data_IF_790460278865
#
_entry.id   IF_790460278865
#
_cell.length_a   1.000
_cell.length_b   1.000
_cell.length_c   1.000
_cell.angle_alpha   90.00
_cell.angle_beta   90.00
_cell.angle_gamma   90.00
#
_symmetry.space_group_name_H-M   'P 1'
#
loop_
_entity.id
_entity.type
_entity.pdbx_description
1 polymer ?
#
# COMPACT_ATOMS: atom_id res chain seq x y z
N UNK A 1 3.50 -40.36 -10.45
CA UNK A 1 3.96 -38.90 -10.63
C UNK A 1 2.95 -38.51 -11.55
N UNK A 2 2.03 -37.42 -11.25
CA UNK A 2 1.12 -37.33 -12.44
C UNK A 2 1.94 -36.53 -13.41
N UNK A 3 1.84 -36.74 -14.65
CA UNK A 3 2.69 -35.52 -15.72
C UNK A 3 1.44 -34.80 -15.33
N UNK A 4 2.43 -33.04 -15.15
CA UNK A 4 1.40 -31.67 -15.12
C UNK A 4 1.05 -31.86 -16.50
N UNK A 5 -0.04 -31.25 -17.13
CA UNK A 5 -0.88 -30.84 -18.01
C UNK A 5 0.30 -29.83 -19.33
N UNK A 6 0.36 -29.84 -20.18
CA UNK A 6 1.28 -28.92 -21.46
C UNK A 6 0.48 -27.36 -20.68
N UNK A 7 -0.49 -27.38 -20.36
CA UNK A 7 -0.97 -25.87 -20.14
C UNK A 7 -0.75 -25.62 -18.92
N UNK A 8 -0.50 -26.43 -17.84
CA UNK A 8 -0.15 -25.97 -16.24
C UNK A 8 1.35 -25.47 -16.37
N UNK A 9 2.42 -26.04 -17.45
CA UNK A 9 3.45 -25.69 -17.44
C UNK A 9 3.46 -24.41 -18.61
N UNK A 10 2.42 -24.10 -19.57
CA UNK A 10 2.94 -22.84 -19.81
C UNK A 10 1.81 -21.68 -19.18
N UNK A 11 1.21 -22.06 -18.23
CA UNK A 11 0.78 -20.96 -17.26
C UNK A 11 1.73 -20.73 -16.23
N UNK A 12 2.66 -21.64 -15.73
CA UNK A 12 3.10 -21.20 -14.81
C UNK A 12 4.98 -20.46 -15.80
N UNK A 13 4.89 -20.90 -16.84
CA UNK A 13 5.97 -20.18 -17.91
C UNK A 13 5.45 -18.45 -17.87
N UNK A 14 4.43 -18.38 -18.37
CA UNK A 14 4.01 -16.96 -18.71
C UNK A 14 3.85 -16.45 -16.86
N UNK A 15 3.50 -16.87 -15.77
CA UNK A 15 3.15 -16.55 -14.61
C UNK A 15 4.94 -16.04 -14.14
N UNK A 16 5.74 -16.86 -14.38
CA UNK A 16 6.83 -16.70 -13.87
C UNK A 16 8.04 -15.65 -14.51
N UNK A 17 7.58 -15.31 -16.00
CA UNK A 17 8.09 -14.60 -16.79
C UNK A 17 7.62 -12.99 -16.21
N UNK A 18 6.55 -13.20 -15.90
CA UNK A 18 5.67 -11.74 -15.64
C UNK A 18 6.09 -11.46 -14.11
N UNK A 19 7.11 -12.26 -13.45
CA UNK A 19 7.54 -12.48 -12.19
C UNK A 19 8.45 -11.53 -11.97
N UNK A 20 9.35 -12.33 -13.11
CA UNK A 20 10.72 -11.76 -13.56
C UNK A 20 10.69 -10.39 -14.00
N UNK A 21 9.85 -9.47 -15.12
CA UNK A 21 9.86 -8.59 -15.76
C UNK A 21 9.73 -7.79 -14.33
N UNK A 22 8.99 -7.91 -13.27
CA UNK A 22 8.42 -6.87 -12.31
C UNK A 22 9.61 -7.05 -11.34
N UNK A 23 10.38 -7.99 -11.16
CA UNK A 23 11.10 -8.24 -9.97
C UNK A 23 12.82 -7.14 -10.95
N UNK A 24 13.28 -7.42 -12.01
CA UNK A 24 14.20 -6.80 -12.51
C UNK A 24 13.72 -5.16 -13.25
N UNK A 25 12.61 -5.00 -12.72
CA UNK A 25 11.87 -3.57 -13.51
C UNK A 25 12.61 -3.39 -14.69
N UNK A 26 12.76 -4.22 -15.52
CA UNK A 26 13.24 -4.27 -17.07
C UNK A 26 12.04 -3.59 -18.13
N UNK A 27 11.21 -3.25 -17.49
CA UNK A 27 10.00 -2.81 -18.28
C UNK A 27 8.67 -2.16 -16.98
N UNK A 28 8.24 -0.81 -18.11
CA UNK A 28 7.41 -0.23 -16.92
C UNK A 28 6.39 -1.40 -16.47
N UNK A 29 5.69 -1.51 -15.02
CA UNK A 29 4.81 -2.22 -14.69
C UNK A 29 3.81 -2.25 -15.29
N UNK A 30 2.90 -1.36 -15.73
CA UNK A 30 1.51 -1.15 -16.43
C UNK A 30 1.96 -2.42 -18.09
N UNK A 31 3.17 -1.99 -18.94
CA UNK A 31 3.71 -2.65 -19.81
C UNK A 31 3.85 -4.19 -19.27
N UNK A 32 4.63 -4.45 -18.16
CA UNK A 32 4.28 -5.95 -17.78
C UNK A 32 2.96 -6.49 -17.73
N UNK A 33 1.83 -5.95 -17.31
CA UNK A 33 0.94 -6.21 -16.91
C UNK A 33 0.03 -6.32 -18.18
N UNK A 34 0.18 -5.32 -19.01
CA UNK A 34 -0.66 -5.66 -20.36
C UNK A 34 0.13 -6.64 -21.24
N UNK A 35 1.61 -7.16 -20.96
CA UNK A 35 1.95 -8.31 -21.50
C UNK A 35 1.15 -9.59 -20.86
N UNK A 36 1.15 -9.48 -20.15
CA UNK A 36 0.73 -10.88 -18.92
C UNK A 36 -0.75 -10.91 -19.65
N UNK A 37 -2.06 -10.02 -19.82
CA UNK A 37 -3.15 -9.98 -20.28
C UNK A 37 -3.34 -10.68 -21.71
N UNK A 38 -2.56 -9.98 -22.96
CA UNK A 38 -2.15 -10.44 -24.04
C UNK A 38 -1.41 -11.96 -24.01
N UNK A 39 -0.39 -12.15 -23.17
CA UNK A 39 0.32 -13.43 -23.55
C UNK A 39 -1.48 -14.80 -23.10
N UNK A 40 -1.80 -14.65 -21.99
CA UNK A 40 -3.15 -15.09 -21.35
C UNK A 40 -4.15 -15.38 -22.19
N UNK A 41 -4.44 -14.41 -23.41
CA UNK A 41 -5.66 -14.55 -24.34
C UNK A 41 -4.99 -14.63 -24.97
N UNK A 42 -3.98 -14.72 -26.09
CA UNK A 42 -3.46 -14.97 -27.03
C UNK A 42 -2.72 -17.02 -26.72
N UNK A 43 -2.61 -17.33 -25.62
CA UNK A 43 -1.94 -18.51 -25.48
C UNK A 43 -3.13 -19.10 -25.04
N UNK A 44 -4.32 -18.68 -24.77
CA UNK A 44 -5.77 -19.41 -24.69
C UNK A 44 -5.59 -20.45 -23.05
N UNK A 45 -4.59 -19.37 -22.25
CA UNK A 45 -4.53 -19.89 -20.76
C UNK A 45 -5.66 -20.10 -19.72
N UNK A 46 -7.31 -19.16 -20.27
CA UNK A 46 -7.93 -19.84 -19.46
C UNK A 46 -9.16 -18.40 -20.28
N UNK A 47 -10.46 -18.72 -20.04
CA UNK A 47 -11.74 -17.71 -20.49
C UNK A 47 -11.06 -16.77 -20.32
N UNK A 48 -11.29 -15.53 -20.99
CA UNK A 48 -11.47 -14.06 -21.34
C UNK A 48 -12.35 -13.53 -19.56
N UNK A 49 -13.41 -13.81 -18.98
CA UNK A 49 -14.29 -14.18 -18.53
C UNK A 49 -13.00 -13.94 -16.73
N UNK A 50 -12.37 -15.71 -16.99
CA UNK A 50 -11.24 -15.82 -15.64
C UNK A 50 -10.37 -14.74 -15.64
N UNK A 51 -9.29 -14.31 -16.79
CA UNK A 51 -8.84 -13.73 -16.77
C UNK A 51 -8.57 -12.22 -16.32
N UNK A 52 -9.66 -11.44 -16.92
CA UNK A 52 -10.04 -10.57 -16.82
C UNK A 52 -11.21 -10.46 -15.19
N UNK A 53 -11.47 -11.36 -14.42
CA UNK A 53 -12.49 -11.68 -13.39
C UNK A 53 -11.83 -10.49 -12.12
N UNK A 54 -10.68 -10.00 -12.00
CA UNK A 54 -10.23 -9.08 -11.05
C UNK A 54 -10.54 -8.09 -11.28
N UNK A 55 -10.77 -7.19 -12.38
CA UNK A 55 -11.63 -6.05 -12.64
C UNK A 55 -13.07 -5.60 -12.69
N UNK A 56 -14.09 -7.07 -12.13
CA UNK A 56 -15.17 -7.09 -11.95
C UNK A 56 -15.06 -6.90 -9.80
N UNK A 57 -13.98 -7.31 -9.41
CA UNK A 57 -13.80 -7.57 -7.96
C UNK A 57 -14.34 -5.80 -7.43
N UNK A 58 -15.50 -6.06 -6.36
CA UNK A 58 -15.05 -4.67 -5.23
C UNK A 58 -13.32 -4.33 -4.57
N UNK A 59 -12.68 -5.23 -4.73
CA UNK A 59 -11.54 -4.92 -4.36
C UNK A 59 -10.45 -3.58 -5.62
N UNK A 60 -11.08 -3.88 -6.87
CA UNK A 60 -10.54 -3.41 -8.07
C UNK A 60 -10.98 -1.41 -7.80
N UNK A 61 -11.99 -2.07 -7.38
CA UNK A 61 -12.70 -0.34 -7.55
C UNK A 61 -12.57 0.44 -6.16
N UNK A 62 -11.99 -0.31 -5.38
CA UNK A 62 -11.94 0.08 -3.87
C UNK A 62 -10.73 0.50 -4.29
N UNK A 63 -9.70 0.19 -5.10
CA UNK A 63 -8.10 0.51 -5.31
C UNK A 63 -8.31 1.68 -6.06
N UNK A 64 -8.87 2.02 -7.28
CA UNK A 64 -8.86 2.59 -7.90
C UNK A 64 -9.70 3.77 -7.18
N UNK A 65 -10.89 3.88 -7.00
CA UNK A 65 -11.22 4.80 -5.80
C UNK A 65 -11.16 5.58 -4.97
N UNK A 66 -9.72 4.70 -3.98
CA UNK A 66 -8.78 5.16 -3.33
C UNK A 66 -7.50 6.25 -3.62
N UNK A 67 -6.97 5.69 -5.15
CA UNK A 67 -5.95 7.02 -5.83
C UNK A 67 -6.38 7.31 -5.89
N UNK A 68 -7.76 7.50 -6.50
CA UNK A 68 -8.70 9.41 -7.40
C UNK A 68 -8.55 9.89 -5.81
N UNK A 69 -8.92 9.89 -5.19
CA UNK A 69 -9.47 10.23 -4.13
C UNK A 69 -7.85 10.36 -3.24
N UNK A 70 -6.87 9.92 -2.97
CA UNK A 70 -5.44 10.64 -2.98
C UNK A 70 -4.87 11.12 -3.58
N UNK A 71 -5.07 11.26 -4.74
CA UNK A 71 -4.20 11.73 -5.75
C UNK A 71 -4.84 13.71 -5.40
N UNK A 72 -6.25 13.06 -5.24
CA UNK A 72 -7.39 14.78 -5.19
C UNK A 72 -7.13 15.33 -3.51
N UNK A 73 -7.07 14.80 -2.81
CA UNK A 73 -6.69 15.42 -1.25
C UNK A 73 -5.11 15.48 -1.75
N UNK A 74 -3.83 15.01 -2.03
CA UNK A 74 -2.94 16.20 -2.70
C UNK A 74 -2.80 17.15 -3.23
N UNK A 75 -3.49 17.16 -4.21
CA UNK A 75 -3.94 18.01 -5.42
C UNK A 75 -4.26 19.56 -4.70
N UNK A 76 -5.76 19.24 -4.03
CA UNK A 76 -6.17 20.56 -3.13
C UNK A 76 -5.28 20.96 -1.94
N UNK A 77 -4.28 20.26 -1.51
CA UNK A 77 -2.87 20.20 -0.47
C UNK A 77 -3.89 20.30 1.20
N UNK A 78 -4.99 19.39 1.23
CA UNK A 78 -5.20 19.07 2.24
C UNK A 78 -4.61 17.86 3.00
N UNK A 79 -3.83 17.36 2.61
CA UNK A 79 -2.81 16.67 3.43
C UNK A 79 -2.03 17.37 3.84
N UNK A 80 -1.25 17.94 2.94
CA UNK A 80 0.10 19.24 3.40
C UNK A 80 -0.52 19.93 4.89
N UNK A 81 -1.44 21.02 4.70
CA UNK A 81 -2.05 21.55 5.68
C UNK A 81 -2.31 20.66 7.21
N UNK A 82 -2.77 19.51 7.02
CA UNK A 82 -3.20 18.67 8.23
C UNK A 82 -1.59 18.67 8.56
N UNK A 83 -0.62 17.77 8.39
CA UNK A 83 0.57 17.49 8.62
C UNK A 83 0.91 19.24 9.10
N UNK A 84 1.10 20.40 8.37
CA UNK A 84 1.85 21.40 9.26
C UNK A 84 0.95 22.03 10.49
N UNK A 85 -0.45 21.52 10.26
CA UNK A 85 -0.59 22.26 11.54
C UNK A 85 -0.48 20.75 12.95
N UNK A 86 -0.56 19.84 12.50
CA UNK A 86 -0.06 18.53 13.62
C UNK A 86 1.89 18.61 13.99
N UNK A 87 2.32 18.89 12.92
CA UNK A 87 3.75 19.24 13.28
C UNK A 87 3.78 20.46 14.42
N UNK A 88 3.50 21.50 14.36
CA UNK A 88 4.11 22.58 15.39
C UNK A 88 3.92 21.84 16.82
N UNK A 89 3.29 21.57 17.28
CA UNK A 89 2.75 20.78 18.73
C UNK A 89 3.34 19.32 18.69
N UNK A 90 4.11 18.26 17.64
CA UNK A 90 5.02 17.60 18.34
C UNK A 90 6.89 17.80 18.06
N UNK A 91 6.98 19.25 18.05
CA UNK A 91 8.23 19.54 17.79
C UNK A 91 9.04 19.49 19.25
N UNK A 92 7.81 19.29 20.72
CA UNK A 92 8.35 19.71 21.57
C UNK A 92 9.51 18.43 22.48
N UNK A 93 9.33 17.43 22.20
CA UNK A 93 10.42 16.29 22.63
C UNK A 93 10.21 15.41 21.87
N UNK A 94 11.39 14.19 21.54
CA UNK A 94 11.82 13.64 21.25
C UNK A 94 10.64 12.30 21.11
N UNK A 95 9.95 12.05 21.82
CA UNK A 95 9.20 10.39 22.17
C UNK A 95 7.51 11.65 21.39
N UNK A 96 7.51 12.70 21.28
CA UNK A 96 5.98 13.58 21.28
C UNK A 96 6.12 13.55 19.28
N UNK A 97 7.54 13.71 18.88
CA UNK A 97 7.80 14.07 17.32
C UNK A 97 7.66 12.14 17.07
N UNK A 98 8.03 11.36 17.61
CA UNK A 98 8.31 9.91 16.92
C UNK A 98 6.60 9.59 16.70
N UNK A 99 5.96 9.29 18.16
CA UNK A 99 4.57 9.21 18.15
C UNK A 99 3.81 9.68 17.00
N UNK A 100 3.96 11.54 17.45
CA UNK A 100 3.41 12.24 16.48
C UNK A 100 3.27 11.93 15.08
N UNK A 101 4.24 11.43 14.22
CA UNK A 101 4.91 10.76 12.83
C UNK A 101 4.04 9.20 12.68
N UNK A 102 4.14 8.50 13.91
CA UNK A 102 3.07 7.05 13.70
C UNK A 102 1.72 7.71 13.64
N UNK A 103 1.24 8.15 14.66
CA UNK A 103 -0.10 8.82 14.91
C UNK A 103 -0.47 9.20 13.47
N UNK A 104 0.13 10.29 13.16
CA UNK A 104 -0.36 11.05 11.26
C UNK A 104 0.23 10.21 10.63
N UNK A 105 1.07 8.67 10.59
CA UNK A 105 1.02 8.30 9.30
C UNK A 105 -0.11 7.45 9.69
N UNK A 106 -0.93 6.82 11.01
CA UNK A 106 -1.90 6.10 11.13
C UNK A 106 -3.04 6.57 10.57
N UNK A 107 -3.52 8.14 10.61
CA UNK A 107 -4.21 9.05 10.79
C UNK A 107 -4.59 9.03 9.27
N UNK A 108 -3.19 9.02 8.43
CA UNK A 108 -3.34 9.02 6.82
C UNK A 108 -3.91 7.73 6.17
N UNK A 109 -3.34 6.67 7.29
CA UNK A 109 -3.70 5.41 6.44
C UNK A 109 -5.83 5.15 6.07
N UNK A 110 -6.14 5.96 7.34
CA UNK A 110 -7.65 6.15 6.60
C UNK A 110 -8.09 6.92 4.88
N UNK A 111 -7.29 7.52 4.97
CA UNK A 111 -7.76 8.83 3.50
C UNK A 111 -6.84 8.23 2.35
N UNK A 112 -5.67 7.76 2.94
CA UNK A 112 -4.92 7.76 1.86
C UNK A 112 -4.42 5.88 1.41
N UNK A 113 -4.82 5.66 0.67
CA UNK A 113 -4.65 3.95 0.37
C UNK A 113 -3.58 3.62 -0.46
N UNK A 114 -2.33 4.33 0.23
CA UNK A 114 -1.12 4.02 -0.68
C UNK A 114 -0.05 4.31 0.30
N UNK A 115 0.62 3.48 0.76
CA UNK A 115 2.01 3.39 1.23
C UNK A 115 3.03 4.50 1.10
N UNK A 116 3.38 4.33 -0.10
CA UNK A 116 4.38 4.80 -0.96
C UNK A 116 4.18 6.95 -0.76
N UNK A 117 2.24 7.09 -1.29
CA UNK A 117 2.30 7.97 -1.58
C UNK A 117 2.21 8.78 -0.12
N UNK A 118 1.89 8.24 1.31
CA UNK A 118 1.81 9.08 2.09
C UNK A 118 3.44 9.30 2.78
N UNK A 119 4.00 7.63 2.46
CA UNK A 119 5.94 8.37 2.58
C UNK A 119 6.70 9.97 2.21
N UNK A 120 5.79 9.72 0.55
CA UNK A 120 6.44 10.91 -0.15
C UNK A 120 5.60 12.41 0.34
N UNK A 121 5.06 12.49 1.52
CA UNK A 121 4.37 13.43 1.95
C UNK A 121 5.04 13.79 2.91
N UNK A 122 5.14 12.59 4.03
CA UNK A 122 5.32 12.72 5.31
C UNK A 122 6.91 13.31 5.29
N UNK A 123 7.81 12.67 4.50
CA UNK A 123 9.30 12.53 4.43
C UNK A 123 9.67 14.38 4.47
N UNK A 124 9.52 15.20 3.77
CA UNK A 124 9.29 16.73 3.91
C UNK A 124 9.10 17.17 5.06
N UNK A 125 7.26 16.84 5.57
CA UNK A 125 7.28 17.80 6.88
C UNK A 125 7.96 17.10 7.84
N UNK A 126 8.45 15.72 8.49
CA UNK A 126 9.09 15.45 9.45
C UNK A 126 11.23 15.71 8.94
N UNK A 127 11.11 16.18 7.87
CA UNK A 127 12.36 16.83 7.39
C UNK A 127 12.47 18.56 7.96
N UNK A 128 11.70 18.94 7.66
CA UNK A 128 11.50 20.57 7.86
C UNK A 128 11.14 20.33 9.67
N UNK A 129 10.79 19.50 10.59
CA UNK A 129 10.36 19.20 11.77
C UNK A 129 11.67 19.01 12.27
N UNK A 130 12.27 18.08 12.00
CA UNK A 130 13.93 17.50 12.25
C UNK A 130 14.43 18.37 12.21
N UNK A 131 14.69 19.65 11.26
CA UNK A 131 15.63 20.93 10.78
C UNK A 131 14.95 22.02 12.11
N UNK A 132 13.77 22.36 12.35
CA UNK A 132 13.15 23.18 13.77
C UNK A 132 13.49 22.67 14.99
N UNK A 133 13.60 21.86 15.11
CA UNK A 133 14.21 20.69 16.17
C UNK A 133 15.61 21.02 16.54
N UNK A 134 16.56 21.43 15.63
CA UNK A 134 17.96 21.41 15.70
C UNK A 134 18.54 19.76 15.56
N UNK A 135 17.90 19.55 14.67
CA UNK A 135 18.44 17.62 14.49
C UNK A 135 18.81 18.00 13.43
N UNK A 136 20.53 17.59 13.17
CA UNK A 136 20.74 17.41 12.35
C UNK A 136 20.85 16.45 10.58
N UNK A 137 20.63 16.54 9.63
CA UNK A 137 20.65 16.03 8.48
C UNK A 137 21.65 14.69 8.61
N UNK A 138 20.85 13.62 8.69
CA UNK A 138 22.14 12.51 8.47
C UNK A 138 22.42 11.73 10.06
N UNK A 139 21.73 11.88 11.24
CA UNK A 139 21.96 12.17 12.23
C UNK A 139 21.10 10.91 12.82
N UNK A 140 21.54 9.99 13.88
CA UNK A 140 21.00 8.89 14.43
C UNK A 140 19.08 9.28 14.41
N UNK A 141 18.98 10.49 15.06
CA UNK A 141 17.72 10.90 15.93
C UNK A 141 17.30 11.28 14.20
N UNK A 142 17.72 11.90 13.24
CA UNK A 142 16.95 12.00 11.87
C UNK A 142 16.73 10.66 11.26
N UNK A 143 17.35 9.48 10.89
CA UNK A 143 17.12 8.27 10.71
C UNK A 143 16.22 7.69 11.37
N UNK A 144 15.90 7.67 12.53
CA UNK A 144 15.05 7.15 13.73
C UNK A 144 13.58 7.96 13.18
N UNK A 145 13.52 9.28 12.66
CA UNK A 145 12.52 9.62 12.32
C UNK A 145 12.37 9.32 10.83
N UNK A 146 12.57 9.03 9.95
CA UNK A 146 12.58 7.98 8.85
C UNK A 146 12.40 7.23 9.37
N UNK A 147 12.74 5.77 9.77
CA UNK A 147 12.63 4.73 10.07
C UNK A 147 10.88 5.17 10.81
N UNK A 148 10.59 6.00 11.83
CA UNK A 148 9.22 5.97 12.23
C UNK A 148 8.24 6.53 11.09
N UNK A 149 8.27 7.13 9.87
CA UNK A 149 7.64 6.89 9.00
C UNK A 149 7.36 6.11 8.01
N UNK A 150 8.48 5.28 7.87
CA UNK A 150 8.99 4.35 6.85
C UNK A 150 7.37 2.69 7.82
N UNK A 151 8.36 2.27 8.68
CA UNK A 151 7.37 1.73 10.01
C UNK A 151 6.39 1.99 9.91
N UNK A 152 5.77 3.17 10.72
CA UNK A 152 4.74 3.58 10.77
C UNK A 152 3.50 3.51 9.50
N UNK A 153 4.14 3.92 8.50
CA UNK A 153 3.42 3.68 7.36
C UNK A 153 3.14 2.39 6.93
N UNK A 154 3.80 1.23 7.09
CA UNK A 154 4.14 0.02 6.11
C UNK A 154 3.46 -0.88 7.61
N UNK A 155 3.86 -0.37 8.84
CA UNK A 155 3.25 -1.59 9.62
C UNK A 155 1.80 -1.22 10.13
N UNK A 156 1.32 -0.04 10.63
CA UNK A 156 0.33 0.42 11.54
C UNK A 156 -1.21 0.04 9.71
N UNK A 157 -0.48 0.74 8.05
CA UNK A 157 -1.89 0.45 7.65
C UNK A 157 -2.27 -1.39 7.27
N UNK A 158 -1.73 -2.66 7.66
CA UNK A 158 -2.01 -3.38 7.79
C UNK A 158 -3.50 -3.37 8.66
N UNK A 159 -3.75 -2.66 9.77
CA UNK A 159 -5.06 -3.02 10.19
C UNK A 159 -6.13 -1.94 9.56
N UNK A 160 -5.65 -1.81 8.45
CA UNK A 160 -6.99 -1.29 8.01
C UNK A 160 -7.17 -1.59 6.32
N UNK A 161 -8.33 -2.25 5.99
CA UNK A 161 -8.65 -3.18 4.75
C UNK A 161 -7.96 -2.09 3.45
N UNK A 162 -8.51 -1.06 2.90
CA UNK A 162 -8.17 0.20 2.11
C UNK A 162 -6.94 0.43 2.30
N UNK A 163 -6.28 0.68 3.32
CA UNK A 163 -5.25 1.23 2.95
C UNK A 163 -3.68 1.03 2.25
N UNK A 164 -3.35 -0.61 2.35
CA UNK A 164 -2.48 -1.25 0.80
C UNK A 164 -3.21 -1.95 -0.11
N UNK A 165 -2.49 -1.59 -1.16
CA UNK A 165 -2.67 -2.56 -2.00
C UNK A 165 -2.45 -4.40 -1.70
N UNK A 166 -1.64 -4.76 -0.89
CA UNK A 166 -1.81 -6.11 -0.24
C UNK A 166 -3.05 -6.65 0.50
N UNK A 167 -4.04 -6.31 1.65
CA UNK A 167 -5.15 -6.44 1.77
C UNK A 167 -5.79 -6.07 0.59
N UNK A 168 -6.13 -5.38 -0.10
CA UNK A 168 -6.89 -5.28 -1.01
C UNK A 168 -6.76 -6.17 -2.05
N UNK A 169 -5.68 -6.97 -2.61
CA UNK A 169 -5.32 -8.10 -3.20
C UNK A 169 -6.02 -9.32 -2.57
N UNK A 170 -5.95 -9.51 -1.61
CA UNK A 170 -6.45 -10.59 -0.21
C UNK A 170 -7.82 -11.01 -0.47
N UNK A 171 -8.13 -9.48 -0.46
CA UNK A 171 -9.84 -9.40 -0.13
C UNK A 171 -10.04 -9.75 -1.64
N UNK A 172 -9.81 -9.13 -2.33
CA UNK A 172 -9.78 -9.52 -3.83
C UNK A 172 -10.30 -11.10 -4.21
N UNK A 173 -8.53 -11.85 -3.84
CA UNK A 173 -8.42 -13.23 -3.45
C UNK A 173 -9.39 -14.45 -2.79
N UNK A 174 -10.12 -14.02 -1.52
CA UNK A 174 -10.91 -14.39 -0.86
C UNK A 174 -12.22 -14.19 -1.59
N UNK A 175 -13.09 -13.14 -1.65
CA UNK A 175 -13.57 -13.11 -2.58
C UNK A 175 -14.03 -14.03 -3.62
N UNK A 176 -13.19 -13.43 -4.61
CA UNK A 176 -13.26 -14.60 -6.12
C UNK A 176 -13.09 -16.29 -5.64
N UNK A 177 -12.23 -16.66 -4.68
CA UNK A 177 -11.68 -18.09 -4.70
C UNK A 177 -12.69 -18.50 -3.76
N UNK A 178 -13.88 -17.65 -2.89
CA UNK A 178 -13.93 -18.92 -1.66
C UNK A 178 -15.50 -17.73 -1.25
N UNK A 179 -15.51 -16.87 -1.80
CA UNK A 179 -16.75 -16.14 -2.28
C UNK A 179 -17.32 -15.22 -0.35
N UNK A 180 -15.71 -15.12 0.21
CA UNK A 180 -16.21 -14.30 1.23
C UNK A 180 -15.50 -13.07 1.18
N UNK A 181 -16.80 -12.04 1.72
CA UNK A 181 -16.26 -10.32 1.46
C UNK A 181 -16.10 -10.17 2.81
N UNK A 182 -14.83 -9.28 2.76
CA UNK A 182 -14.14 -8.97 4.02
C UNK A 182 -14.55 -7.65 4.07
N UNK A 183 -15.43 -7.15 5.29
CA UNK A 183 -16.00 -5.91 5.24
C UNK A 183 -15.10 -4.94 5.96
N UNK A 184 -14.91 -3.60 5.94
CA UNK A 184 -14.07 -2.65 6.60
C UNK A 184 -13.92 -2.55 8.15
N UNK A 185 -15.27 -2.52 8.80
CA UNK A 185 -15.32 -2.32 10.12
C UNK A 185 -15.05 -3.00 10.91
N UNK A 186 -15.35 -4.89 10.73
CA UNK A 186 -15.10 -6.37 10.87
C UNK A 186 -13.61 -6.36 11.23
N UNK A 187 -13.00 -5.80 9.55
CA UNK A 187 -11.58 -6.33 9.37
C UNK A 187 -10.89 -4.87 10.32
N UNK A 188 -11.23 -4.05 10.53
CA UNK A 188 -10.65 -2.77 11.50
C UNK A 188 -10.61 -3.43 12.90
N UNK A 189 -11.79 -4.11 13.60
CA UNK A 189 -12.02 -4.31 14.93
C UNK A 189 -10.92 -5.22 15.35
N UNK A 190 -11.10 -6.51 14.60
CA UNK A 190 -10.33 -7.41 14.37
C UNK A 190 -8.83 -7.58 14.26
N UNK A 191 -7.86 -6.83 13.62
CA UNK A 191 -6.32 -6.24 13.58
C UNK A 191 -6.12 -5.17 14.69
N UNK A 192 -7.00 -4.03 14.50
CA UNK A 192 -6.41 -3.01 15.29
C UNK A 192 -5.57 -3.02 17.27
N UNK A 193 -5.94 -4.54 17.74
CA UNK A 193 -5.91 -4.31 19.17
C UNK A 193 -4.35 -5.04 18.70
N UNK A 194 -3.71 -6.12 17.83
CA UNK A 194 -2.61 -6.68 17.74
C UNK A 194 -2.40 -5.47 16.67
N UNK A 195 -2.40 -5.23 15.44
CA UNK A 195 -1.24 -4.93 14.75
C UNK A 195 -1.29 -3.52 14.78
N UNK A 196 -2.41 -2.72 15.03
CA UNK A 196 -3.10 -1.29 15.24
C UNK A 196 -1.73 -0.92 16.86
N UNK A 197 -2.32 -1.58 17.50
CA UNK A 197 -1.72 -0.85 19.17
C UNK A 197 -0.61 -1.26 19.46
N UNK A 198 -0.41 -3.01 19.63
CA UNK A 198 0.92 -4.03 19.92
C UNK A 198 2.07 -3.74 19.13
N UNK A 199 2.00 -3.12 17.77
CA UNK A 199 2.77 -3.10 16.99
C UNK A 199 3.23 -1.99 16.75
N UNK A 200 2.11 -0.70 17.04
CA UNK A 200 2.51 0.76 16.94
C UNK A 200 3.49 1.32 18.07
#
# INVERSE_FOLDING_TARGET
>A
MTSLSPEIWLTAIVVAVTILLWATALLPEFITALLFFAAAMLLHIAPAATVFSGFASSAFWLVLSGFILGIAIRKVGLADRLAQLLATPLTASWPRMVGGVILLSYLLAFVMPSNMGRIALLMPIVAAMAKRAGIPDGSRAWFGLALAVGFGTFQLSATILPANVPNLVMSGAAEGSYGIHLNYVPYLLLHTPVLGILKG
#
